data_IF_905344315772
#
_entry.id   IF_905344315772
#
_cell.length_a   1.000
_cell.length_b   1.000
_cell.length_c   1.000
_cell.angle_alpha   90.00
_cell.angle_beta   90.00
_cell.angle_gamma   90.00
#
_symmetry.space_group_name_H-M   'P 1'
#
loop_
_entity.id
_entity.type
_entity.pdbx_description
1 polymer ?
#
# COMPACT_ATOMS: atom_id res chain seq x y z
N UNK A 1 9.67 -4.38 -9.86
CA UNK A 1 10.91 -4.96 -9.63
C UNK A 1 12.10 -5.03 -9.35
N UNK A 2 12.40 -3.36 -9.45
CA UNK A 2 13.23 -3.02 -8.93
C UNK A 2 13.02 -2.51 -7.18
N UNK A 3 12.16 -2.26 -7.03
CA UNK A 3 11.80 -1.98 -5.10
C UNK A 3 11.81 -3.61 -4.45
N UNK A 4 11.02 -4.16 -5.07
CA UNK A 4 11.64 -6.14 -4.86
C UNK A 4 12.58 -6.33 -4.40
N UNK A 5 13.69 -6.30 -5.40
CA UNK A 5 15.35 -6.36 -5.32
C UNK A 5 15.95 -5.42 -4.19
N UNK A 6 15.05 -3.86 -4.22
CA UNK A 6 16.08 -3.19 -3.06
C UNK A 6 15.55 -3.88 -1.60
N UNK A 7 14.09 -4.30 -1.36
CA UNK A 7 13.73 -4.60 0.32
C UNK A 7 14.48 -6.22 0.39
N UNK A 8 14.72 -6.69 -0.68
CA UNK A 8 15.55 -8.84 -0.46
C UNK A 8 16.68 -8.35 -0.11
N UNK A 9 17.32 -7.26 -1.14
CA UNK A 9 18.71 -6.97 -0.59
C UNK A 9 19.35 -5.94 0.26
N UNK A 10 18.10 -5.35 0.89
CA UNK A 10 17.94 -4.61 2.32
C UNK A 10 18.53 -4.86 3.46
N UNK A 11 19.63 -5.02 4.74
CA UNK A 11 19.63 -5.41 5.21
C UNK A 11 19.21 -4.45 6.82
N UNK A 12 18.46 -3.89 6.51
CA UNK A 12 17.87 -3.04 7.28
C UNK A 12 16.70 -3.66 8.60
N UNK A 13 16.32 -2.98 9.15
CA UNK A 13 15.88 -4.56 10.59
C UNK A 13 14.12 -3.74 10.37
N UNK A 14 14.26 -2.31 10.41
CA UNK A 14 12.90 -1.41 10.12
C UNK A 14 12.77 -1.39 8.26
N UNK A 15 11.52 -1.24 7.91
CA UNK A 15 11.06 -1.06 6.55
C UNK A 15 11.60 0.33 5.93
N UNK A 16 12.02 1.02 4.74
CA UNK A 16 12.32 1.95 4.51
C UNK A 16 10.83 2.89 4.28
N UNK A 17 10.48 4.15 4.82
CA UNK A 17 9.62 5.02 5.05
C UNK A 17 9.14 5.71 3.87
N UNK A 18 10.80 5.70 2.97
CA UNK A 18 10.96 6.96 2.01
C UNK A 18 10.75 5.46 0.99
N UNK A 19 11.07 4.83 0.55
CA UNK A 19 10.47 4.13 -0.62
C UNK A 19 8.88 3.99 -0.59
N UNK A 20 8.53 3.52 0.71
CA UNK A 20 6.74 3.21 1.01
C UNK A 20 6.32 4.16 0.00
N UNK A 21 6.75 5.66 0.29
CA UNK A 21 5.98 6.98 0.44
C UNK A 21 6.17 7.41 -1.29
N UNK A 22 7.53 7.24 -1.71
CA UNK A 22 7.86 7.57 -2.94
C UNK A 22 7.53 6.25 -4.05
N UNK A 23 6.61 5.16 -3.85
CA UNK A 23 5.87 4.49 -4.26
C UNK A 23 4.89 4.36 -4.16
N UNK A 24 3.81 4.87 -3.16
CA UNK A 24 2.78 5.89 -2.87
C UNK A 24 2.53 6.73 -3.92
N UNK A 25 3.85 7.83 -4.11
CA UNK A 25 3.14 9.07 -4.34
C UNK A 25 3.08 8.68 -5.90
N UNK A 26 4.36 8.10 -6.81
CA UNK A 26 4.44 7.78 -7.80
C UNK A 26 3.11 6.81 -8.57
N UNK A 27 2.78 6.04 -7.81
CA UNK A 27 1.68 5.28 -8.30
C UNK A 27 0.40 5.60 -8.04
N UNK A 28 0.29 6.33 -7.26
CA UNK A 28 -1.31 7.57 -6.95
C UNK A 28 -1.19 8.81 -8.13
N UNK A 29 0.31 9.23 -8.37
CA UNK A 29 0.26 9.94 -9.60
C UNK A 29 -0.18 9.34 -10.83
N UNK A 30 0.62 8.43 -11.21
CA UNK A 30 -0.01 7.05 -12.41
C UNK A 30 -1.92 7.03 -12.45
N UNK A 31 -1.91 6.78 -11.49
CA UNK A 31 -3.60 6.51 -10.78
C UNK A 31 -4.61 7.60 -11.10
N UNK A 32 -4.25 8.86 -10.88
CA UNK A 32 -4.90 9.97 -11.43
C UNK A 32 -4.57 10.31 -12.86
N UNK A 33 -3.63 9.94 -13.71
CA UNK A 33 -3.32 9.94 -14.69
C UNK A 33 -4.53 8.63 -15.27
N UNK A 34 -4.54 7.80 -15.11
CA UNK A 34 -5.19 6.77 -15.75
C UNK A 34 -7.18 7.21 -15.25
N UNK A 35 -7.02 7.69 -14.23
CA UNK A 35 -8.49 7.92 -13.84
C UNK A 35 -8.87 9.14 -14.97
N UNK A 36 -8.38 9.84 -14.79
CA UNK A 36 -8.70 11.07 -15.79
C UNK A 36 -8.95 10.81 -17.19
N UNK A 37 -7.75 9.84 -17.46
CA UNK A 37 -7.88 9.37 -19.40
C UNK A 37 -8.40 8.43 -19.54
N UNK A 38 -9.13 8.00 -18.68
CA UNK A 38 -9.74 6.30 -19.07
C UNK A 38 -10.93 6.38 -18.25
N UNK A 39 -11.32 6.98 -17.30
CA UNK A 39 -12.40 7.07 -16.11
C UNK A 39 -12.63 5.83 -15.31
N UNK A 40 -13.23 5.76 -14.60
CA UNK A 40 -13.82 4.68 -13.31
C UNK A 40 -14.15 3.81 -13.41
N UNK A 41 -15.27 3.71 -15.08
CA UNK A 41 -15.90 2.93 -15.48
C UNK A 41 -15.16 1.23 -15.43
N UNK A 42 -13.98 1.97 -16.02
CA UNK A 42 -13.10 0.88 -17.06
C UNK A 42 -11.92 -0.40 -15.86
N UNK A 43 -11.67 1.00 -14.69
CA UNK A 43 -12.01 -0.47 -13.66
C UNK A 43 -12.97 -1.36 -13.38
N UNK A 44 -14.43 -1.23 -13.54
CA UNK A 44 -15.38 -2.17 -13.18
C UNK A 44 -15.08 -2.94 -14.30
N UNK A 45 -14.59 -2.87 -15.63
CA UNK A 45 -14.74 -3.59 -16.85
C UNK A 45 -13.69 -4.33 -16.53
N UNK A 46 -12.57 -4.18 -16.47
CA UNK A 46 -11.51 -4.53 -16.36
C UNK A 46 -11.57 -5.79 -15.23
N UNK A 47 -12.15 -5.95 -14.13
CA UNK A 47 -12.19 -7.16 -13.26
C UNK A 47 -13.58 -7.45 -13.06
N UNK A 48 -14.44 -7.57 -14.59
CA UNK A 48 -15.28 -8.92 -14.51
C UNK A 48 -15.48 -9.05 -16.02
N UNK A 49 -14.90 -8.24 -17.00
CA UNK A 49 -14.92 -8.61 -18.24
C UNK A 49 -14.85 -10.84 -18.64
N UNK A 50 -14.22 -11.01 -17.90
CA UNK A 50 -13.51 -12.43 -17.72
C UNK A 50 -12.91 -13.42 -16.59
N UNK A 51 -12.80 -14.23 -16.30
CA UNK A 51 -12.37 -15.07 -15.35
C UNK A 51 -10.65 -14.68 -14.82
N UNK A 52 -10.04 -14.43 -15.76
CA UNK A 52 -8.99 -13.51 -15.42
C UNK A 52 -9.26 -12.02 -15.02
N UNK A 53 -9.34 -11.23 -15.74
CA UNK A 53 -9.87 -10.33 -14.51
C UNK A 53 -10.19 -10.33 -12.73
N UNK A 54 -11.46 -11.16 -12.91
CA UNK A 54 -11.88 -11.63 -11.58
C UNK A 54 -10.92 -12.42 -11.27
N UNK A 55 -10.14 -13.16 -11.32
CA UNK A 55 -8.85 -13.65 -10.57
C UNK A 55 -7.91 -12.80 -9.75
N UNK A 56 -7.09 -11.71 -10.92
CA UNK A 56 -6.57 -10.81 -10.51
C UNK A 56 -7.48 -9.55 -9.67
N UNK A 57 -8.16 -9.49 -9.76
CA UNK A 57 -9.19 -8.77 -8.57
C UNK A 57 -8.85 -9.60 -7.10
N UNK A 58 -9.43 -10.29 -7.54
CA UNK A 58 -9.31 -11.43 -5.81
C UNK A 58 -7.90 -11.31 -5.56
N UNK A 59 -6.67 -11.87 -6.36
CA UNK A 59 -5.46 -12.23 -6.01
C UNK A 59 -5.15 -10.45 -5.23
N UNK A 60 -5.70 -9.45 -5.58
CA UNK A 60 -5.22 -7.79 -5.19
C UNK A 60 -5.98 -7.52 -4.37
N UNK A 61 -7.12 -8.06 -3.25
CA UNK A 61 -7.78 -8.25 -2.24
C UNK A 61 -7.00 -9.10 -1.24
N UNK A 62 -6.65 -10.20 -1.39
CA UNK A 62 -5.84 -11.37 -0.66
C UNK A 62 -4.75 -10.31 -0.45
N UNK A 63 -3.73 -9.85 -1.08
CA UNK A 63 -2.51 -9.46 -0.81
C UNK A 63 -2.55 -8.08 -0.08
N UNK A 64 -3.73 -7.47 -0.06
CA UNK A 64 -4.27 -6.29 0.67
C UNK A 64 -4.46 -7.06 2.22
N UNK A 65 -5.48 -8.35 2.31
CA UNK A 65 -5.91 -8.66 3.73
C UNK A 65 -4.33 -9.18 4.31
N UNK A 66 -3.38 -9.52 3.69
CA UNK A 66 -2.04 -10.81 3.97
C UNK A 66 -1.28 -9.25 4.48
N UNK A 67 -1.44 -8.04 3.41
CA UNK A 67 -0.47 -6.91 4.14
C UNK A 67 -0.82 -6.60 5.32
N UNK A 68 -2.65 -6.67 5.53
CA UNK A 68 -3.55 -6.10 7.21
C UNK A 68 -2.61 -7.10 8.40
N UNK A 69 -2.65 -8.42 7.85
CA UNK A 69 -2.78 -8.96 9.14
C UNK A 69 -1.19 -8.59 9.72
N UNK A 70 -0.26 -8.38 8.82
CA UNK A 70 1.46 -7.93 9.40
C UNK A 70 1.17 -6.33 10.07
N UNK A 71 0.51 -5.37 8.75
CA UNK A 71 0.44 -4.43 9.45
C UNK A 71 -0.10 -3.71 10.56
N UNK A 72 -1.47 -4.47 10.51
CA UNK A 72 -2.06 -3.60 11.48
C UNK A 72 -1.77 -3.84 12.96
N UNK A 73 -1.58 -4.61 13.62
CA UNK A 73 -0.81 -5.00 15.05
C UNK A 73 0.24 -3.83 15.13
N UNK A 74 1.22 -3.97 14.21
CA UNK A 74 2.66 -3.19 14.26
C UNK A 74 1.28 -1.40 14.28
N UNK A 75 0.95 -0.84 13.64
CA UNK A 75 0.25 0.35 13.61
C UNK A 75 -0.16 0.23 15.01
N UNK A 76 -1.35 -0.37 15.48
CA UNK A 76 -1.41 -0.15 16.80
C UNK A 76 -0.42 0.09 17.85
N UNK A 77 0.62 -0.45 17.76
CA UNK A 77 1.73 0.00 18.89
C UNK A 77 2.31 1.19 18.95
N UNK A 78 2.47 1.83 17.39
CA UNK A 78 2.59 3.26 17.28
C UNK A 78 1.45 4.40 17.30
N UNK A 79 0.03 3.73 17.62
CA UNK A 79 -0.78 4.33 18.01
C UNK A 79 -1.49 5.36 16.32
N UNK A 80 -1.53 4.31 15.48
CA UNK A 80 -2.30 4.82 14.53
C UNK A 80 -3.99 4.35 14.60
N UNK A 81 -4.37 5.36 13.72
CA UNK A 81 -5.98 5.29 13.90
C UNK A 81 -5.97 4.22 12.54
N UNK A 82 -6.55 2.97 13.19
CA UNK A 82 -6.89 1.81 11.59
C UNK A 82 -7.65 2.18 11.20
N UNK A 83 -8.69 2.82 11.98
CA UNK A 83 -10.32 2.52 10.80
C UNK A 83 -10.50 3.73 9.74
N UNK A 84 -9.55 4.95 9.75
CA UNK A 84 -9.15 5.89 8.87
C UNK A 84 -8.42 5.14 7.94
N UNK A 85 -7.11 4.53 8.08
CA UNK A 85 -6.78 3.77 7.43
C UNK A 85 -6.91 2.45 6.77
N UNK A 86 -7.72 1.61 7.21
CA UNK A 86 -8.51 0.41 6.61
C UNK A 86 -9.47 1.37 5.52
N UNK A 87 -10.73 2.16 5.90
CA UNK A 87 -11.07 3.27 4.89
C UNK A 87 -10.49 3.86 3.51
N UNK A 88 -9.43 4.59 3.80
CA UNK A 88 -8.49 4.45 2.80
C UNK A 88 -8.04 3.73 2.04
N UNK A 89 -7.23 2.96 2.51
CA UNK A 89 -6.98 1.11 1.80
C UNK A 89 -8.22 0.81 0.76
N UNK A 90 -9.68 0.44 1.40
CA UNK A 90 -10.54 -0.30 0.79
C UNK A 90 -10.87 0.96 -0.49
N UNK A 91 -10.40 2.11 -0.19
CA UNK A 91 -11.27 2.92 -1.28
C UNK A 91 -10.09 3.15 -2.47
N UNK A 92 -8.62 3.02 -1.95
CA UNK A 92 -7.48 2.87 -2.65
C UNK A 92 -6.12 1.82 -2.99
N UNK A 93 -6.50 0.75 -2.31
CA UNK A 93 -6.09 -0.13 -2.57
C UNK A 93 -4.46 -0.14 -2.20
N UNK A 94 -3.28 -0.86 -3.13
CA UNK A 94 -2.18 -0.23 -2.95
C UNK A 94 -1.74 1.41 -2.37
N UNK A 95 -2.38 2.10 -2.96
CA UNK A 95 -1.97 3.45 -2.77
C UNK A 95 -1.72 3.92 -1.21
N UNK A 96 -2.86 3.87 -0.74
CA UNK A 96 -2.99 3.95 0.86
C UNK A 96 -2.72 3.10 1.78
N UNK A 97 -2.53 2.20 1.08
CA UNK A 97 -1.48 1.16 2.28
C UNK A 97 0.16 1.20 2.35
N UNK A 98 0.45 1.44 0.56
CA UNK A 98 1.88 2.38 0.50
C UNK A 98 2.08 3.14 1.79
N UNK A 99 1.30 4.21 1.73
CA UNK A 99 1.49 5.62 2.24
C UNK A 99 0.91 4.66 4.12
N UNK A 100 0.45 3.63 4.35
CA UNK A 100 0.44 3.61 5.58
C UNK A 100 1.35 3.05 6.16
N UNK A 101 1.43 1.98 5.15
CA UNK A 101 3.22 1.30 5.40
C UNK A 101 4.43 2.61 5.68
N UNK A 102 4.10 3.44 4.62
CA UNK A 102 5.37 5.14 5.13
C UNK A 102 5.38 5.54 6.64
N UNK A 103 3.93 5.66 6.60
CA UNK A 103 3.66 6.43 8.21
C UNK A 103 4.00 5.75 8.95
N UNK A 104 3.72 4.50 9.22
CA UNK A 104 4.23 3.07 9.78
C UNK A 104 6.20 2.99 10.91
N UNK A 105 6.52 2.94 9.44
CA UNK A 105 7.85 2.98 9.32
C UNK A 105 8.59 4.17 9.52
N UNK A 106 7.81 5.61 9.58
CA UNK A 106 8.60 6.73 9.85
C UNK A 106 7.80 6.68 11.43
N UNK A 107 6.66 6.43 11.99
CA UNK A 107 6.85 6.14 13.56
C UNK A 107 7.32 5.28 14.16
N UNK A 108 8.01 4.09 13.75
CA UNK A 108 8.74 3.29 14.34
C UNK A 108 10.41 3.47 14.31
N UNK A 109 10.63 4.50 13.18
CA UNK A 109 11.65 5.11 13.52
C UNK A 109 12.40 6.33 14.31
N UNK A 110 10.93 7.28 14.42
CA UNK A 110 11.32 7.79 15.48
C UNK A 110 11.28 7.14 16.79
N UNK A 111 10.89 6.35 17.59
CA UNK A 111 10.95 5.56 18.58
C UNK A 111 12.34 4.82 19.05
N UNK A 112 12.96 4.38 18.07
CA UNK A 112 14.42 3.63 17.92
C UNK A 112 15.20 4.62 17.43
N UNK A 113 14.96 6.43 17.23
CA UNK A 113 16.04 7.11 17.53
C UNK A 113 16.52 7.23 18.88
N UNK A 114 18.09 7.61 19.20
CA UNK A 114 18.61 7.69 20.40
C UNK A 114 18.48 9.24 20.69
N UNK A 115 18.39 9.64 21.70
CA UNK A 115 17.69 11.35 22.17
C UNK A 115 19.04 12.46 22.04
#
# INVERSE_FOLDING_TARGET
>A
MLALVMIVLSKQQTGSYLLASMLSAGFGAYSVVTVYREGLLTVWTNHTQNLWGIQVWWDLLFAVAIAFVFIVPRARQVGMSIPVWALLVASTASIALLAMIARLFWLEHQLDAPE
#
